data_IF_735988255572
#
_entry.id   IF_735988255572
#
_cell.length_a   1.000
_cell.length_b   1.000
_cell.length_c   1.000
_cell.angle_alpha   90.00
_cell.angle_beta   90.00
_cell.angle_gamma   90.00
#
_symmetry.space_group_name_H-M   'P 1'
#
loop_
_entity.id
_entity.type
_entity.pdbx_description
1 polymer ?
#
# COMPACT_ATOMS: atom_id res chain seq x y z
N UNK A 1 -4.82 20.09 29.64
CA UNK A 1 -5.34 19.58 28.17
C UNK A 1 -4.24 19.25 27.07
N UNK A 2 -3.75 17.98 26.94
CA UNK A 2 -3.32 17.02 26.03
C UNK A 2 -4.01 17.57 24.45
N UNK A 3 -3.12 18.04 23.97
CA UNK A 3 -3.90 18.31 22.39
C UNK A 3 -3.48 17.05 21.47
N UNK A 4 -4.32 16.74 21.61
CA UNK A 4 -4.46 15.44 20.68
C UNK A 4 -4.25 16.14 19.42
N UNK A 5 -2.70 16.55 18.55
CA UNK A 5 -2.91 16.55 17.28
C UNK A 5 -3.02 15.48 16.45
N UNK A 6 -4.23 15.96 15.95
CA UNK A 6 -5.21 15.19 14.86
C UNK A 6 -4.19 15.21 13.76
N UNK A 7 -3.23 13.45 13.76
CA UNK A 7 -2.60 13.25 13.13
C UNK A 7 -3.01 13.09 11.80
N UNK A 8 -3.17 13.80 10.23
CA UNK A 8 -4.17 14.16 9.44
C UNK A 8 -3.90 13.15 8.89
N UNK A 9 -4.22 11.82 8.48
CA UNK A 9 -4.42 10.81 8.02
C UNK A 9 -3.53 10.89 6.49
N UNK A 10 -2.52 10.29 6.07
CA UNK A 10 -2.12 10.30 4.68
C UNK A 10 -2.98 9.97 3.73
N UNK A 11 -3.06 10.95 2.38
CA UNK A 11 -4.33 10.88 1.96
C UNK A 11 -4.35 9.28 0.82
N UNK A 12 -2.80 9.35 0.37
CA UNK A 12 -2.72 7.84 -0.21
C UNK A 12 -2.65 7.07 0.35
N UNK A 13 -2.67 7.08 1.90
CA UNK A 13 -2.97 6.04 2.76
C UNK A 13 -4.47 5.87 2.60
N UNK A 14 -5.31 6.93 2.83
CA UNK A 14 -6.54 6.86 2.80
C UNK A 14 -7.35 6.04 1.52
N UNK A 15 -6.91 6.77 -0.10
CA UNK A 15 -6.97 5.95 -1.21
C UNK A 15 -6.84 4.76 -0.96
N UNK A 16 -5.75 4.32 -0.71
CA UNK A 16 -5.22 2.90 -0.71
C UNK A 16 -6.17 1.78 -0.13
N UNK A 17 -6.38 2.10 0.99
CA UNK A 17 -7.77 1.29 2.09
C UNK A 17 -8.69 1.49 1.42
N UNK A 18 -9.56 2.49 0.90
CA UNK A 18 -11.04 2.54 0.39
C UNK A 18 -11.03 1.84 -1.10
N UNK A 19 -9.80 1.72 -1.76
CA UNK A 19 -9.97 0.63 -2.45
C UNK A 19 -10.16 -0.46 -2.24
N UNK A 20 -11.02 -1.32 -2.38
CA UNK A 20 -11.37 -2.81 -2.68
C UNK A 20 -10.40 -3.91 -3.49
N UNK A 21 -10.04 -3.12 -5.02
CA UNK A 21 -9.42 -4.03 -5.61
C UNK A 21 -7.81 -3.87 -5.74
N UNK A 22 -6.78 -5.20 -5.98
CA UNK A 22 -5.54 -5.20 -5.53
C UNK A 22 -4.97 -4.86 -7.04
N UNK A 23 -5.78 -4.20 -8.25
CA UNK A 23 -5.43 -3.85 -9.56
C UNK A 23 -5.20 -1.79 -8.99
N UNK A 24 -6.77 -1.79 -8.63
CA UNK A 24 -7.02 -0.19 -8.28
C UNK A 24 -5.63 -0.16 -7.31
N UNK A 25 -5.75 -0.77 -6.03
CA UNK A 25 -4.54 -0.49 -5.11
C UNK A 25 -3.06 -0.42 -5.97
N UNK A 26 -2.65 -1.34 -6.91
CA UNK A 26 -1.55 -1.39 -7.65
C UNK A 26 -1.37 0.25 -8.58
N UNK A 27 -2.10 0.30 -8.80
CA UNK A 27 -2.47 2.08 -9.68
C UNK A 27 -1.75 2.70 -8.68
N UNK A 28 -2.50 3.48 -7.64
CA UNK A 28 -2.07 3.56 -6.67
C UNK A 28 -0.50 3.73 -6.30
N UNK A 29 -0.08 2.92 -5.98
CA UNK A 29 1.36 2.54 -6.40
C UNK A 29 2.13 2.94 -7.09
N UNK A 30 2.04 2.71 -8.33
CA UNK A 30 2.12 3.01 -9.53
C UNK A 30 2.51 4.77 -9.95
N UNK A 31 1.50 5.23 -9.80
CA UNK A 31 1.03 6.62 -9.99
C UNK A 31 2.23 7.49 -8.49
N UNK A 32 1.90 6.97 -7.06
CA UNK A 32 2.93 7.80 -5.88
C UNK A 32 4.39 7.47 -6.65
N UNK A 33 4.60 9.24 -6.64
CA UNK A 33 6.09 9.30 -6.26
C UNK A 33 6.73 8.35 -5.10
N UNK A 34 7.53 7.73 -5.75
CA UNK A 34 8.49 6.96 -4.38
C UNK A 34 9.04 8.04 -3.14
N UNK A 35 9.48 9.39 -3.84
CA UNK A 35 9.70 10.42 -2.83
C UNK A 35 8.63 10.98 -1.76
N UNK A 36 7.19 10.09 -1.89
CA UNK A 36 5.91 10.75 -1.34
C UNK A 36 5.86 9.58 -0.48
N UNK A 37 6.85 8.46 -0.15
CA UNK A 37 6.64 7.50 0.81
C UNK A 37 7.51 7.14 1.83
N UNK A 38 7.19 6.93 3.27
CA UNK A 38 7.86 6.95 4.23
C UNK A 38 7.97 5.14 4.68
N UNK A 39 8.75 4.54 5.57
CA UNK A 39 8.54 3.63 6.26
C UNK A 39 6.88 3.27 6.58
N UNK A 40 6.77 4.45 7.89
CA UNK A 40 4.94 4.16 8.05
C UNK A 40 4.40 3.99 7.24
N UNK A 41 4.09 4.89 5.86
CA UNK A 41 3.25 4.20 5.17
C UNK A 41 3.16 2.92 4.43
N UNK A 42 4.24 2.45 4.28
CA UNK A 42 4.28 1.28 3.82
C UNK A 42 4.41 0.50 4.72
N UNK A 43 4.74 0.26 5.92
CA UNK A 43 4.39 -0.70 7.00
C UNK A 43 2.54 -0.82 6.82
N UNK A 44 1.70 0.67 7.33
CA UNK A 44 0.53 0.67 7.38
C UNK A 44 -0.21 0.26 6.05
N UNK A 45 0.29 0.18 4.72
CA UNK A 45 -0.34 -0.78 3.48
C UNK A 45 -0.05 -2.34 4.01
N UNK A 46 0.92 -2.36 3.83
CA UNK A 46 1.75 -3.94 3.82
C UNK A 46 0.14 -4.68 5.22
N UNK A 47 0.04 -4.14 6.19
CA UNK A 47 -0.38 -4.58 7.07
C UNK A 47 -1.71 -4.90 6.97
N UNK A 48 -2.44 -3.42 6.03
CA UNK A 48 -3.65 -3.65 5.71
C UNK A 48 -4.32 -5.00 4.62
N UNK A 49 -2.77 -5.31 3.74
CA UNK A 49 -3.62 -6.68 3.00
C UNK A 49 -1.92 -7.86 3.46
N UNK A 50 -2.09 -8.16 4.88
CA UNK A 50 -1.70 -8.93 5.99
C UNK A 50 -0.57 -9.58 4.57
N UNK A 51 0.88 -8.35 4.29
CA UNK A 51 2.04 -9.23 4.09
C UNK A 51 2.99 -7.99 4.68
N UNK A 52 4.22 -8.95 5.11
CA UNK A 52 5.42 -7.73 5.79
C UNK A 52 6.38 -8.05 4.74
N UNK A 53 6.86 -6.20 4.77
CA UNK A 53 7.89 -5.80 4.06
C UNK A 53 9.12 -5.79 4.69
N UNK A 54 10.40 -6.39 4.31
CA UNK A 54 11.49 -6.30 5.23
C UNK A 54 12.61 -5.24 4.57
N UNK A 55 12.98 -4.88 5.97
CA UNK A 55 13.45 -3.69 6.11
C UNK A 55 14.83 -3.44 4.85
N UNK A 56 15.01 -2.39 4.43
CA UNK A 56 15.48 -1.73 3.58
C UNK A 56 15.60 -0.22 3.18
N UNK A 57 15.68 0.19 1.59
CA UNK A 57 15.61 1.62 1.53
C UNK A 57 14.14 1.70 1.10
N UNK A 58 13.78 3.38 1.03
CA UNK A 58 12.12 3.13 0.93
C UNK A 58 12.09 2.62 -0.76
N UNK A 59 12.76 2.72 -1.90
CA UNK A 59 12.59 2.54 -3.21
C UNK A 59 12.53 0.77 -3.20
N UNK A 60 13.30 0.24 -2.65
CA UNK A 60 13.12 -1.56 -2.37
C UNK A 60 11.96 -2.06 -1.60
N UNK A 61 11.68 -1.06 -0.76
CA UNK A 61 10.21 -1.57 0.20
C UNK A 61 9.09 -0.93 -0.70
N UNK A 62 9.32 0.25 -1.22
CA UNK A 62 7.83 0.54 -2.59
C UNK A 62 7.87 -0.50 -3.63
N UNK A 63 9.30 -0.87 -3.91
CA UNK A 63 9.13 -2.20 -5.07
C UNK A 63 8.67 -3.29 -4.78
N UNK A 64 8.59 -4.32 -3.59
CA UNK A 64 8.50 -5.02 -3.33
C UNK A 64 7.18 -5.20 -2.44
N UNK A 65 6.21 -4.46 -2.02
CA UNK A 65 5.31 -4.08 -2.02
C UNK A 65 4.16 -3.83 -2.92
N UNK A 66 4.56 -3.35 -3.82
CA UNK A 66 4.00 -3.41 -5.63
C UNK A 66 3.68 -5.08 -6.45
N UNK A 67 5.12 -5.62 -5.80
CA UNK A 67 5.47 -6.80 -5.73
C UNK A 67 4.33 -7.60 -5.33
N UNK A 68 3.98 -7.49 -4.30
CA UNK A 68 3.15 -8.08 -3.31
C UNK A 68 1.83 -7.62 -3.79
N UNK A 69 0.93 -6.57 -3.82
CA UNK A 69 0.02 -6.18 -4.36
C UNK A 69 -0.52 -6.95 -5.95
N UNK A 70 0.64 -6.88 -7.05
CA UNK A 70 0.49 -7.42 -8.10
C UNK A 70 -0.05 -9.04 -8.33
N UNK A 71 0.75 -9.26 -7.28
CA UNK A 71 0.87 -10.86 -7.14
C UNK A 71 -0.67 -11.31 -7.14
N UNK A 72 -0.89 -10.22 -5.61
CA UNK A 72 -2.69 -10.64 -5.52
C UNK A 72 -3.64 -10.60 -6.50
N UNK A 73 -3.15 -9.46 -7.25
CA UNK A 73 -4.25 -8.96 -8.63
C UNK A 73 -5.18 -10.22 -9.17
N UNK A 74 -3.14 -10.48 -9.60
CA UNK A 74 -3.50 -11.42 -10.89
C UNK A 74 -4.39 -13.16 -9.97
N UNK A 75 -4.07 -13.61 -8.56
CA UNK A 75 -4.86 -14.51 -8.51
C UNK A 75 -6.47 -14.29 -8.32
N UNK A 76 -6.59 -12.98 -7.66
CA UNK A 76 -8.38 -12.64 -7.27
C UNK A 76 -8.81 -12.54 -9.11
N UNK A 77 -8.50 -12.52 -9.90
CA UNK A 77 -9.00 -12.28 -11.03
C UNK A 77 -8.74 -13.93 -11.69
N UNK A 78 -8.32 -14.51 -11.32
CA UNK A 78 -8.15 -15.90 -11.42
C UNK A 78 -9.44 -16.97 -10.88
N UNK A 79 -9.59 -16.25 -9.63
CA UNK A 79 -10.66 -16.92 -8.88
C UNK A 79 -11.88 -17.19 -8.63
N UNK A 80 -12.11 -16.18 -9.73
CA UNK A 80 -13.62 -15.81 -10.10
C UNK A 80 -13.88 -16.52 -11.42
N UNK A 81 -13.00 -16.92 -12.28
CA UNK A 81 -13.28 -17.22 -13.59
C UNK A 81 -13.73 -18.58 -13.63
N UNK A 82 -15.03 -19.05 -13.11
CA UNK A 82 -16.21 -20.14 -13.26
C UNK A 82 -17.15 -20.36 -14.01
#
# INVERSE_FOLDING_TARGET
MERQEEQEINPILLEFLDTDSFEEKYKILVATPVMDFDNLLIDNMASSIDVVIEDGDIDTRVQDLKVCVRTRAKYETTRFRR
#
